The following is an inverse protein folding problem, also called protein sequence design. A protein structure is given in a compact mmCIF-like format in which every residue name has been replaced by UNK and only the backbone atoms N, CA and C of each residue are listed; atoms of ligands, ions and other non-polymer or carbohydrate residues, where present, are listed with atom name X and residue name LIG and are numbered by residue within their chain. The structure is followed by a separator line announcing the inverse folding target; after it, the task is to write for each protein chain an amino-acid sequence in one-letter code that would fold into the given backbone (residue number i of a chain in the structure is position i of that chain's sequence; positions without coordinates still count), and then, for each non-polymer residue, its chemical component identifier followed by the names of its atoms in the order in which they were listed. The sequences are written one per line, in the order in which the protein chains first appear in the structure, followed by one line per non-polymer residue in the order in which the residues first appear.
data_IF_586710149360
#
_entry.id   IF_586710149360
#
_cell.length_a   1.000
_cell.length_b   1.000
_cell.length_c   1.000
_cell.angle_alpha   90.00
_cell.angle_beta   90.00
_cell.angle_gamma   90.00
#
_symmetry.space_group_name_H-M   'P 1'
#
loop_
_entity.id
_entity.type
_entity.pdbx_description
1 polymer ?
#
# COMPACT_ATOMS: atom_id res chain seq x y z
N UNK A 1 17.96 -20.61 -37.52
CA UNK A 1 18.47 -19.26 -37.54
C UNK A 1 17.74 -18.83 -36.96
N UNK A 2 18.32 -17.94 -35.61
CA UNK A 2 17.58 -16.77 -35.32
C UNK A 2 17.71 -15.41 -36.04
N UNK A 3 16.77 -14.85 -35.56
CA UNK A 3 16.50 -13.27 -36.15
C UNK A 3 16.93 -12.31 -35.41
N UNK A 4 17.61 -11.57 -35.39
CA UNK A 4 17.75 -10.04 -34.18
C UNK A 4 16.13 -9.30 -34.65
N UNK A 5 16.08 -8.68 -33.73
CA UNK A 5 14.42 -7.89 -33.85
C UNK A 5 15.36 -6.97 -33.70
N UNK A 6 15.56 -5.61 -34.18
CA UNK A 6 15.70 -4.36 -33.84
C UNK A 6 14.83 -3.11 -33.45
N UNK A 7 15.73 -2.50 -31.94
CA UNK A 7 14.85 -1.97 -31.55
C UNK A 7 14.01 -1.07 -32.09
N UNK A 8 14.17 -0.61 -33.34
CA UNK A 8 12.82 0.12 -33.86
C UNK A 8 11.48 -0.47 -34.09
N UNK A 9 11.92 -1.90 -34.03
CA UNK A 9 10.63 -2.59 -34.42
C UNK A 9 10.12 -3.10 -32.58
N UNK A 10 10.35 -2.68 -32.26
CA UNK A 10 9.70 -3.34 -30.65
C UNK A 10 9.29 -1.99 -29.91
N UNK A 11 8.17 -1.40 -29.84
CA UNK A 11 6.95 -1.00 -29.26
C UNK A 11 6.79 -1.21 -27.57
N UNK A 12 7.09 -0.01 -26.56
CA UNK A 12 6.73 -0.70 -24.98
C UNK A 12 5.72 0.37 -24.69
N UNK A 13 4.65 -0.65 -24.33
CA UNK A 13 3.28 0.28 -24.09
C UNK A 13 3.27 0.25 -22.35
N UNK A 14 2.58 0.72 -21.66
CA UNK A 14 1.72 0.55 -20.15
C UNK A 14 0.66 0.93 -20.02
N UNK A 15 -0.37 0.09 -19.47
CA UNK A 15 -1.22 0.49 -19.34
C UNK A 15 -1.79 0.56 -17.75
N UNK A 16 -2.35 1.63 -17.38
CA UNK A 16 -2.50 1.68 -15.94
C UNK A 16 -4.59 1.48 -15.76
N UNK A 17 -4.25 0.36 -14.85
CA UNK A 17 -5.95 -0.33 -13.99
C UNK A 17 -6.17 0.22 -12.68
N UNK A 18 -6.91 1.14 -12.61
CA UNK A 18 -7.40 1.85 -11.03
C UNK A 18 -8.51 1.01 -10.79
N UNK A 19 -8.20 0.72 -9.13
CA UNK A 19 -9.48 -0.34 -8.97
C UNK A 19 -10.27 0.85 -7.47
N UNK A 20 -11.34 0.66 -7.15
CA UNK A 20 -11.08 1.50 -5.64
C UNK A 20 -11.64 0.68 -4.67
N UNK A 21 -10.83 1.23 -3.63
CA UNK A 21 -10.61 0.45 -2.25
C UNK A 21 -11.60 0.84 -1.12
N UNK A 22 -12.85 0.76 -0.82
CA UNK A 22 -13.12 1.30 0.41
C UNK A 22 -12.70 0.19 1.16
N UNK A 23 -12.74 0.81 2.23
CA UNK A 23 -12.47 0.29 3.84
C UNK A 23 -13.78 1.01 5.28
N UNK A 24 -14.43 0.48 5.38
CA UNK A 24 -15.42 0.91 6.75
C UNK A 24 -14.90 0.84 7.82
N UNK A 25 -15.33 1.22 9.22
CA UNK A 25 -15.28 1.26 10.36
C UNK A 25 -15.57 0.11 10.79
N UNK A 26 -16.23 -0.32 10.13
CA UNK A 26 -17.17 -1.92 10.47
C UNK A 26 -15.86 -3.04 10.55
N UNK A 27 -15.29 -2.63 9.21
CA UNK A 27 -14.10 -3.99 9.00
C UNK A 27 -12.85 -3.42 9.90
N UNK A 28 -12.91 -1.91 9.94
CA UNK A 28 -11.45 -1.81 10.80
C UNK A 28 -11.56 -2.01 12.21
N UNK A 29 -12.56 -1.45 12.86
CA UNK A 29 -13.01 -1.51 14.77
C UNK A 29 -13.01 -3.15 15.03
N UNK A 30 -13.66 -4.15 13.79
CA UNK A 30 -13.52 -5.69 14.14
C UNK A 30 -14.78 -5.75 15.13
N UNK A 31 -16.01 -5.27 14.87
CA UNK A 31 -17.33 -5.68 15.28
C UNK A 31 -17.67 -6.80 14.57
N UNK A 32 -17.11 -7.34 13.44
CA UNK A 32 -17.38 -8.80 12.51
C UNK A 32 -18.21 -9.72 13.81
N UNK A 33 -19.29 -9.72 13.82
CA UNK A 33 -20.20 -10.91 14.02
C UNK A 33 -20.36 -10.84 15.31
N UNK A 34 -20.12 -10.37 16.30
CA UNK A 34 -20.50 -9.56 17.50
C UNK A 34 -21.64 -9.05 17.74
N UNK A 35 -22.44 -8.99 18.64
CA UNK A 35 -23.68 -8.47 19.20
C UNK A 35 -23.16 -6.90 19.47
N UNK A 36 -23.83 -5.85 19.19
CA UNK A 36 -23.08 -4.55 19.35
C UNK A 36 -22.84 -3.91 20.60
N UNK A 37 -22.32 -4.81 21.63
CA UNK A 37 -21.92 -5.26 22.85
C UNK A 37 -21.36 -5.74 23.06
N UNK A 38 -21.01 -6.79 22.43
CA UNK A 38 -19.86 -7.92 22.78
C UNK A 38 -18.26 -7.73 22.37
N UNK A 39 -18.28 -6.27 22.33
CA UNK A 39 -16.79 -6.09 22.10
C UNK A 39 -15.33 -6.60 22.45
N UNK A 40 -15.62 -6.92 23.66
CA UNK A 40 -14.23 -6.41 24.15
C UNK A 40 -13.27 -7.62 24.12
N UNK A 41 -13.17 -8.59 23.79
CA UNK A 41 -12.31 -9.76 23.20
C UNK A 41 -13.05 -10.45 22.62
N UNK A 42 -13.71 -9.96 21.78
CA UNK A 42 -14.55 -10.45 20.77
C UNK A 42 -14.29 -10.36 19.15
N UNK A 43 -13.15 -9.31 18.98
CA UNK A 43 -12.62 -8.87 17.95
C UNK A 43 -12.32 -10.00 17.17
N UNK A 44 -13.10 -10.76 16.30
CA UNK A 44 -12.34 -11.96 15.52
C UNK A 44 -11.72 -11.40 14.13
N UNK A 45 -11.79 -10.42 14.04
CA UNK A 45 -11.26 -10.00 12.40
C UNK A 45 -9.72 -9.12 12.87
N UNK A 46 -9.02 -9.20 14.01
CA UNK A 46 -7.84 -8.60 14.75
C UNK A 46 -7.32 -9.46 15.32
N UNK A 47 -5.91 -9.73 14.84
CA UNK A 47 -4.60 -10.41 15.30
C UNK A 47 -3.85 -9.51 15.64
N UNK A 48 -3.43 -10.21 17.37
CA UNK A 48 -2.71 -9.35 18.01
C UNK A 48 -1.53 -10.36 18.08
N UNK A 49 -0.43 -9.88 17.92
CA UNK A 49 0.97 -11.21 18.15
C UNK A 49 1.79 -11.31 18.97
N UNK A 50 2.20 -12.12 19.70
CA UNK A 50 3.34 -12.87 20.83
C UNK A 50 4.18 -11.47 21.07
N UNK A 51 4.95 -11.17 20.31
CA UNK A 51 5.90 -10.35 19.93
C UNK A 51 5.03 -9.13 20.59
N UNK A 52 3.96 -8.34 20.53
CA UNK A 52 3.44 -7.26 20.65
C UNK A 52 3.46 -6.07 20.01
N UNK A 53 4.31 -6.11 18.04
CA UNK A 53 5.29 -5.11 17.68
C UNK A 53 3.86 -4.68 16.88
N UNK A 54 2.90 -4.98 16.42
CA UNK A 54 1.82 -4.35 15.49
C UNK A 54 0.88 -5.50 15.38
N UNK A 55 -0.68 -4.73 15.21
CA UNK A 55 -1.42 -4.98 15.32
C UNK A 55 -2.33 -5.38 13.37
N UNK A 56 -2.67 -6.41 13.42
CA UNK A 56 -3.11 -6.89 11.79
C UNK A 56 -4.60 -6.90 11.92
N UNK A 57 -5.10 -6.47 11.07
CA UNK A 57 -6.76 -6.03 10.67
C UNK A 57 -7.16 -6.92 9.52
N UNK A 58 -8.24 -7.88 9.30
CA UNK A 58 -8.99 -8.89 8.12
C UNK A 58 -10.09 -8.28 7.95
N UNK A 59 -10.45 -8.60 7.02
CA UNK A 59 -12.13 -8.37 6.49
C UNK A 59 -12.87 -9.76 7.13
N UNK A 60 -12.53 -10.80 7.49
CA UNK A 60 -13.39 -11.85 8.10
C UNK A 60 -12.66 -12.03 9.37
N UNK A 61 -13.29 -13.12 10.49
CA UNK A 61 -12.15 -13.77 11.21
C UNK A 61 -11.35 -14.49 11.04
N UNK A 62 -9.92 -13.79 11.26
CA UNK A 62 -8.28 -13.88 10.99
C UNK A 62 -8.41 -15.54 11.19
N UNK A 63 -9.13 -16.59 12.02
CA UNK A 63 -8.99 -18.07 11.76
C UNK A 63 -9.90 -18.57 10.84
N UNK A 64 -10.65 -17.51 10.06
CA UNK A 64 -11.85 -17.72 8.79
C UNK A 64 -10.49 -18.16 7.63
N UNK A 65 -10.65 -19.44 6.66
CA UNK A 65 -9.72 -19.81 5.94
C UNK A 65 -10.61 -18.65 4.31
N UNK A 66 -11.86 -17.62 4.74
CA UNK A 66 -11.71 -16.49 3.95
C UNK A 66 -11.03 -15.30 4.35
N UNK A 67 -10.52 -14.70 5.55
CA UNK A 67 -10.12 -14.01 6.07
C UNK A 67 -8.82 -13.53 5.08
N UNK A 68 -9.47 -11.83 4.53
CA UNK A 68 -8.04 -11.54 3.55
C UNK A 68 -7.45 -10.12 4.66
N UNK A 69 -6.29 -10.19 4.12
CA UNK A 69 -5.22 -9.50 5.31
C UNK A 69 -5.89 -7.46 4.72
N UNK A 70 -5.73 -6.86 6.02
CA UNK A 70 -6.36 -5.41 4.97
C UNK A 70 -5.05 -4.38 5.21
N UNK A 71 -4.72 -4.23 6.61
CA UNK A 71 -3.39 -3.62 6.56
C UNK A 71 -2.80 -3.97 8.27
N UNK A 72 -1.70 -3.48 8.24
CA UNK A 72 -1.38 -3.60 9.85
C UNK A 72 -1.09 -2.16 10.35
N UNK A 73 -1.00 -1.87 11.94
CA UNK A 73 -1.30 -0.64 12.25
C UNK A 73 -0.28 -1.30 13.53
N UNK A 74 0.71 -0.37 13.49
CA UNK A 74 1.78 0.25 14.50
C UNK A 74 1.94 1.77 14.94
N UNK A 75 2.47 1.80 16.54
CA UNK A 75 3.30 2.67 16.91
C UNK A 75 4.84 2.62 17.36
N UNK A 76 5.09 4.44 16.75
CA UNK A 76 6.51 4.20 17.29
C UNK A 76 6.95 5.46 17.08
N UNK A 77 7.96 6.25 18.44
CA UNK A 77 8.47 7.39 18.05
C UNK A 77 9.93 7.27 18.00
N UNK A 78 10.73 8.71 17.70
CA UNK A 78 12.15 8.81 17.45
C UNK A 78 12.69 8.99 18.88
N UNK A 79 13.99 8.07 18.96
CA UNK A 79 14.75 8.16 20.24
C UNK A 79 14.88 10.14 20.42
N UNK A 80 15.12 10.60 19.65
CA UNK A 80 14.59 12.67 19.64
C UNK A 80 13.60 12.79 20.00
N UNK A 81 12.42 12.14 20.67
CA UNK A 81 11.15 12.42 20.96
C UNK A 81 11.31 12.80 22.65
N UNK A 82 10.38 13.96 22.95
CA UNK A 82 10.34 14.25 24.25
C UNK A 82 9.88 13.14 25.10
N UNK A 83 9.28 11.75 24.52
CA UNK A 83 8.77 10.55 24.88
C UNK A 83 10.03 9.78 25.15
N UNK A 84 10.62 10.11 24.59
CA UNK A 84 12.11 9.03 25.12
C UNK A 84 12.82 9.66 26.14
N UNK A 85 12.57 10.68 26.81
CA UNK A 85 13.80 11.30 27.92
C UNK A 85 13.12 10.23 29.29
N UNK A 86 12.46 9.37 29.50
CA UNK A 86 11.81 8.68 30.56
C UNK A 86 12.70 7.10 30.86
N UNK A 87 12.84 6.65 31.77
CA UNK A 87 13.75 5.88 32.08
C UNK A 87 13.03 4.10 31.24
N UNK A 88 14.19 3.74 30.47
CA UNK A 88 13.94 2.82 29.29
C UNK A 88 12.96 1.38 30.04
N UNK A 89 12.20 1.58 29.19
CA UNK A 89 11.22 0.22 29.81
C UNK A 89 10.58 -0.26 28.29
N UNK A 90 10.87 -1.89 28.08
CA UNK A 90 11.14 -2.78 27.22
C UNK A 90 9.91 -1.83 25.51
N UNK A 91 8.55 -1.56 26.08
CA UNK A 91 7.59 -1.29 25.42
C UNK A 91 8.06 0.57 24.90
N UNK A 92 8.60 1.10 25.48
CA UNK A 92 9.72 2.13 24.75
C UNK A 92 10.90 2.04 23.90
N UNK A 93 11.78 1.10 24.23
CA UNK A 93 12.30 0.58 23.34
C UNK A 93 12.18 -0.25 22.13
N UNK A 94 10.50 -0.86 22.16
CA UNK A 94 9.91 -1.46 21.26
C UNK A 94 9.54 -0.30 19.91
N UNK A 95 8.80 0.94 20.66
CA UNK A 95 8.61 1.88 19.96
C UNK A 95 9.42 2.74 19.45
N UNK A 96 10.39 2.94 19.92
CA UNK A 96 11.77 3.63 19.23
C UNK A 96 12.01 2.45 18.09
N UNK A 97 12.47 1.33 18.25
CA UNK A 97 13.11 -0.20 17.01
C UNK A 97 11.97 0.44 16.01
N UNK A 98 10.55 0.16 16.11
CA UNK A 98 9.89 0.29 15.09
C UNK A 98 9.98 1.46 14.21
N UNK A 99 9.94 3.17 14.93
CA UNK A 99 10.03 4.18 14.10
C UNK A 99 11.63 4.16 13.54
N UNK A 100 12.85 3.30 14.32
CA UNK A 100 13.65 3.73 13.23
C UNK A 100 13.84 2.40 12.30
N UNK A 101 12.77 1.04 12.06
CA UNK A 101 12.57 0.63 11.12
C UNK A 101 12.25 1.06 9.82
N UNK A 102 10.85 1.54 10.49
CA UNK A 102 9.95 2.68 9.52
C UNK A 102 10.69 3.36 8.72
N UNK A 103 11.54 4.50 9.61
CA UNK A 103 12.47 5.40 8.78
C UNK A 103 13.35 5.09 8.05
N UNK A 104 14.03 3.59 8.35
CA UNK A 104 15.20 3.70 7.54
C UNK A 104 14.62 3.29 6.19
N UNK A 105 13.60 2.49 6.69
CA UNK A 105 13.12 2.06 5.50
C UNK A 105 12.71 3.09 4.29
N UNK A 106 11.46 4.21 5.01
CA UNK A 106 11.01 5.33 3.92
C UNK A 106 11.68 6.43 3.71
N UNK A 107 12.19 6.80 5.14
CA UNK A 107 13.18 8.11 4.74
C UNK A 107 14.64 7.70 4.75
N UNK A 108 15.04 6.56 4.91
CA UNK A 108 16.59 6.52 4.65
C UNK A 108 17.40 6.79 5.91
N UNK A 109 18.89 7.29 4.60
CA UNK A 109 19.72 7.60 5.59
C UNK A 109 20.05 8.95 5.53
N UNK A 110 21.22 9.61 6.28
CA UNK A 110 21.52 11.13 6.45
C UNK A 110 22.93 10.91 5.31
N UNK A 111 23.63 12.01 5.42
CA UNK A 111 24.81 12.14 4.41
C UNK A 111 26.10 11.92 5.70
N UNK A 112 25.86 11.29 7.08
CA UNK A 112 26.87 10.83 7.99
C UNK A 112 26.34 9.53 8.73
N UNK A 113 25.54 9.00 7.61
CA UNK A 113 24.97 7.44 7.84
C UNK A 113 24.18 7.45 9.08
N UNK A 114 23.35 8.07 9.93
CA UNK A 114 22.12 7.95 10.55
C UNK A 114 21.33 7.83 9.78
N UNK A 115 19.91 6.80 10.36
CA UNK A 115 19.20 6.81 10.09
C UNK A 115 18.00 8.82 10.43
N UNK A 116 17.72 8.74 9.00
CA UNK A 116 17.07 10.10 8.81
C UNK A 116 15.64 9.87 9.37
N UNK A 117 15.39 10.91 10.21
CA UNK A 117 14.12 11.28 10.87
C UNK A 117 12.98 11.38 9.82
N UNK A 118 12.02 10.90 9.68
CA UNK A 118 10.42 11.23 8.87
C UNK A 118 10.15 13.17 9.28
N UNK A 119 10.24 13.47 8.22
CA UNK A 119 10.08 15.30 8.20
C UNK A 119 8.57 15.62 7.15
N UNK A 120 8.41 16.89 7.98
CA UNK A 120 7.59 17.54 7.21
C UNK A 120 7.90 18.24 5.71
N UNK A 121 8.11 17.34 4.43
CA UNK A 121 8.69 17.65 3.28
C UNK A 121 10.14 18.06 3.20
N UNK A 122 11.02 17.76 2.58
CA UNK A 122 12.35 18.17 2.49
C UNK A 122 12.65 19.45 3.21
N UNK A 123 13.38 19.26 4.36
CA UNK A 123 13.69 20.60 5.32
C UNK A 123 12.75 20.84 6.26
N UNK A 124 11.29 20.01 6.50
CA UNK A 124 10.15 20.38 6.94
C UNK A 124 10.81 20.37 8.51
N UNK A 125 9.98 20.58 9.48
CA UNK A 125 9.77 19.91 10.82
C UNK A 125 10.11 18.23 11.16
N UNK A 126 10.77 17.82 11.92
CA UNK A 126 10.68 16.36 12.23
C UNK A 126 9.40 15.85 12.79
N UNK A 127 8.74 14.80 12.16
CA UNK A 127 7.70 13.87 12.58
C UNK A 127 8.52 12.72 13.59
N UNK A 128 8.55 13.49 14.88
CA UNK A 128 8.87 12.38 15.61
C UNK A 128 8.42 11.18 16.55
N UNK A 129 6.83 11.22 16.67
CA UNK A 129 5.64 10.77 17.07
C UNK A 129 4.90 10.37 15.99
N UNK A 130 4.86 9.19 15.24
CA UNK A 130 4.26 8.27 14.34
C UNK A 130 3.08 7.49 14.55
N UNK A 131 2.14 7.06 14.21
CA UNK A 131 1.79 6.02 13.56
C UNK A 131 1.68 5.84 12.65
N UNK A 132 1.73 3.92 11.89
CA UNK A 132 2.14 3.15 10.53
C UNK A 132 0.63 2.38 10.64
N UNK A 133 0.20 2.76 9.32
CA UNK A 133 -0.43 2.01 8.23
C UNK A 133 -0.13 1.13 7.12
N UNK A 134 0.63 0.23 7.57
CA UNK A 134 0.64 -0.55 6.37
C UNK A 134 -0.18 -1.69 6.02
N UNK A 135 -0.81 -0.95 4.61
CA UNK A 135 -1.74 -1.34 3.47
C UNK A 135 -1.39 -2.56 2.79
N UNK A 136 -2.15 -3.78 3.13
CA UNK A 136 -1.88 -5.11 2.14
C UNK A 136 -1.41 -4.58 0.82
N UNK A 137 -0.29 -5.53 0.33
CA UNK A 137 -0.07 -5.45 -0.86
C UNK A 137 -0.58 -6.00 -1.85
N UNK A 138 -1.95 -6.86 -1.66
CA UNK A 138 -2.92 -7.50 -2.40
C UNK A 138 -4.00 -6.18 -2.59
N UNK A 139 -4.16 -5.22 -1.85
CA UNK A 139 -5.26 -4.31 -2.18
C UNK A 139 -4.32 -3.06 -2.69
N UNK A 140 -2.96 -2.74 -2.45
CA UNK A 140 -2.29 -2.26 -3.00
C UNK A 140 -2.22 -2.36 -4.46
N UNK A 141 -1.58 -3.50 -4.86
CA UNK A 141 -1.35 -3.97 -5.99
C UNK A 141 0.36 -3.47 -6.26
N UNK A 142 0.36 -2.30 -7.45
CA UNK A 142 1.77 -1.99 -8.00
C UNK A 142 1.72 -1.21 -6.87
N UNK A 143 0.85 -0.09 -7.00
CA UNK A 143 0.65 1.44 -5.92
C UNK A 143 -0.39 1.75 -5.39
N UNK A 144 -0.51 2.65 -4.50
CA UNK A 144 -1.68 3.30 -4.06
C UNK A 144 -1.65 4.53 -5.74
N UNK A 145 -2.89 4.79 -6.42
CA UNK A 145 -3.41 5.97 -6.85
C UNK A 145 -2.81 7.06 -6.71
N UNK A 146 -1.70 7.93 -7.06
CA UNK A 146 -1.40 9.22 -6.05
C UNK A 146 -2.98 10.35 -6.31
N UNK A 147 -3.00 10.70 -5.20
CA UNK A 147 -4.04 11.90 -4.91
C UNK A 147 -5.34 10.85 -4.20
N UNK A 148 -5.77 9.87 -4.51
CA UNK A 148 -6.97 9.19 -4.19
C UNK A 148 -7.23 8.73 -2.77
N UNK A 149 -6.12 8.65 -2.13
CA UNK A 149 -5.99 8.43 -0.92
C UNK A 149 -7.07 9.30 0.41
N UNK A 150 -7.83 8.72 1.07
CA UNK A 150 -8.74 9.73 1.90
C UNK A 150 -8.78 8.53 3.32
N UNK A 151 -8.13 8.95 4.22
CA UNK A 151 -8.74 8.58 6.09
C UNK A 151 -10.08 9.48 6.32
N UNK A 152 -10.88 9.16 6.89
CA UNK A 152 -11.73 9.19 7.61
C UNK A 152 -12.25 9.64 9.08
N UNK A 153 -11.39 10.43 9.86
CA UNK A 153 -11.00 9.86 11.10
C UNK A 153 -11.99 10.92 12.15
N UNK A 154 -12.44 10.06 13.73
CA UNK A 154 -13.00 10.40 14.62
C UNK A 154 -12.27 11.14 15.55
N UNK A 155 -12.82 13.00 15.63
CA UNK A 155 -12.03 13.79 16.78
C UNK A 155 -12.75 13.86 18.08
N UNK A 156 -14.16 13.43 17.58
CA UNK A 156 -15.20 13.79 19.16
C UNK A 156 -14.85 12.87 20.16
N UNK A 157 -15.56 12.65 21.34
CA UNK A 157 -15.96 12.56 22.50
C UNK A 157 -16.57 11.00 21.77
N UNK A 158 -15.67 9.33 22.09
CA UNK A 158 -15.96 8.10 21.73
C UNK A 158 -16.51 7.16 22.54
N UNK A 159 -18.18 7.35 21.81
CA UNK A 159 -18.82 6.32 23.10
C UNK A 159 -19.44 4.93 22.46
N UNK A 160 -18.65 4.27 21.41
CA UNK A 160 -18.66 3.46 20.73
C UNK A 160 -18.07 3.22 19.70
N UNK A 161 -17.80 1.74 18.77
CA UNK A 161 -17.50 1.63 17.82
C UNK A 161 -18.52 2.71 16.98
N UNK A 162 -17.74 3.20 15.71
CA UNK A 162 -17.96 3.60 14.68
C UNK A 162 -19.39 3.64 13.53
N UNK A 163 -20.41 2.80 14.96
CA UNK A 163 -21.87 2.57 13.83
C UNK A 163 -22.83 3.27 14.03
N UNK A 164 -23.79 3.06 13.39
CA UNK A 164 -25.23 4.04 13.01
C UNK A 164 -25.50 4.40 14.57
N UNK A 165 -25.50 5.49 14.47
CA UNK A 165 -26.56 6.39 15.83
C UNK A 165 -25.23 6.93 16.78
N UNK A 166 -24.02 6.89 16.95
CA UNK A 166 -23.33 7.89 17.78
C UNK A 166 -23.24 9.44 17.41
N UNK A 167 -24.44 9.68 17.33
CA UNK A 167 -24.75 11.44 17.55
C UNK A 167 -23.82 11.90 18.10
N UNK A 168 -22.50 11.41 19.27
CA UNK A 168 -21.82 11.69 19.69
C UNK A 168 -20.16 11.90 19.16
N UNK A 169 -20.38 11.76 17.66
CA UNK A 169 -19.07 11.88 16.93
C UNK A 169 -19.25 13.38 15.76
N UNK A 170 -19.63 14.10 16.48
CA UNK A 170 -19.81 15.41 15.62
C UNK A 170 -18.30 16.57 15.15
N UNK A 171 -17.43 15.21 15.09
CA UNK A 171 -16.18 16.25 14.87
C UNK A 171 -15.47 14.56 13.95
N UNK A 172 -15.35 15.06 12.48
CA UNK A 172 -14.29 14.04 11.77
C UNK A 172 -13.27 14.75 10.99
N UNK A 173 -12.29 14.56 10.81
CA UNK A 173 -11.25 15.47 10.35
C UNK A 173 -11.59 13.90 9.12
N UNK A 174 -10.71 14.31 7.56
CA UNK A 174 -11.09 14.21 6.83
C UNK A 174 -9.02 14.04 6.36
N UNK A 175 -8.62 13.16 6.25
CA UNK A 175 -7.36 13.58 5.80
C UNK A 175 -6.98 13.15 4.53
N UNK A 176 -6.15 13.53 3.81
CA UNK A 176 -5.81 13.68 2.84
C UNK A 176 -4.80 14.27 1.94
N UNK A 177 -4.30 14.01 0.93
CA UNK A 177 -3.26 15.31 0.32
C UNK A 177 -3.88 16.36 0.63
N UNK A 178 -3.55 17.71 -0.19
CA UNK A 178 -3.85 19.10 -0.12
C UNK A 178 -4.06 19.28 -1.64
N UNK A 179 -5.86 19.39 -1.70
CA UNK A 179 -5.44 19.78 -3.03
C UNK A 179 -5.28 21.41 -3.77
N UNK A 180 -4.41 22.05 -3.12
CA UNK A 180 -4.43 23.53 -3.31
C UNK A 180 -2.85 23.55 -3.35
N UNK A 181 -2.50 24.60 -4.53
CA UNK A 181 -1.32 24.83 -5.06
C UNK A 181 -0.70 25.91 -4.32
N UNK A 182 -1.61 26.63 -3.46
CA UNK A 182 -0.90 28.21 -2.09
C UNK A 182 -0.30 27.61 -1.31
N UNK A 183 0.05 26.27 -1.18
CA UNK A 183 0.52 26.20 0.21
C UNK A 183 1.87 25.57 0.14
N UNK A 184 2.20 25.02 -1.40
CA UNK A 184 3.35 24.26 -1.38
C UNK A 184 3.26 22.59 -0.46
N UNK A 185 1.89 22.37 -0.66
CA UNK A 185 1.80 20.98 0.39
C UNK A 185 1.45 19.52 -1.08
N UNK A 186 0.72 20.31 -2.46
CA UNK A 186 0.39 19.30 -3.17
C UNK A 186 1.45 18.52 -3.59
N UNK A 187 2.97 18.96 -3.96
CA UNK A 187 3.80 18.32 -4.44
C UNK A 187 4.28 17.18 -3.97
N UNK A 188 4.64 15.81 -4.82
CA UNK A 188 5.26 14.65 -4.94
C UNK A 188 7.00 14.70 -4.86
N UNK A 189 7.31 14.51 -3.48
CA UNK A 189 8.61 13.95 -3.13
C UNK A 189 9.49 12.69 -3.79
N UNK A 190 10.48 12.50 -4.50
CA UNK A 190 10.73 11.41 -4.68
C UNK A 190 12.64 11.22 -3.91
N UNK A 191 12.98 12.24 -2.74
CA UNK A 191 13.82 12.07 -2.34
C UNK A 191 14.04 10.62 -1.38
N UNK A 192 12.83 10.14 -1.42
CA UNK A 192 12.70 8.58 -0.15
C UNK A 192 13.17 6.99 -1.18
N UNK A 193 14.20 6.12 -0.46
CA UNK A 193 14.30 4.94 -0.75
C UNK A 193 13.07 3.97 -1.09
N UNK A 194 11.70 4.50 -0.46
CA UNK A 194 10.67 3.52 -0.95
C UNK A 194 9.85 4.44 -2.23
N UNK A 195 10.46 5.28 -2.57
CA UNK A 195 9.55 5.58 -4.13
C UNK A 195 8.96 6.91 -3.95
N UNK A 196 8.20 7.32 -4.44
CA UNK A 196 7.44 8.54 -4.58
C UNK A 196 6.38 8.64 -3.16
N UNK A 197 6.47 9.73 -2.89
CA UNK A 197 5.35 10.42 -1.68
C UNK A 197 4.60 11.34 -1.78
N UNK A 198 3.88 12.06 -0.58
CA UNK A 198 3.38 13.00 -0.47
C UNK A 198 2.78 13.09 1.13
N UNK A 199 3.01 14.69 0.92
CA UNK A 199 2.29 14.96 2.53
C UNK A 199 0.46 14.71 2.54
N UNK A 200 0.13 14.47 3.69
CA UNK A 200 -1.55 14.43 3.88
C UNK A 200 -1.81 15.55 4.89
N UNK A 201 -2.99 16.38 4.73
CA UNK A 201 -3.22 17.11 5.68
C UNK A 201 -4.96 16.65 6.23
N UNK A 202 -4.82 17.30 7.40
CA UNK A 202 -6.76 17.03 7.52
C UNK A 202 -7.12 18.28 7.18
N UNK A 203 -8.61 18.30 7.63
CA UNK A 203 -9.75 19.55 7.19
C UNK A 203 -9.23 20.50 8.71
N UNK A 204 -8.99 19.77 9.37
CA UNK A 204 -8.62 20.58 10.80
C UNK A 204 -7.50 20.71 11.45
N UNK A 205 -6.31 19.95 10.59
CA UNK A 205 -4.76 19.91 11.21
C UNK A 205 -4.43 20.10 9.55
N UNK A 206 -3.39 20.62 9.14
CA UNK A 206 -2.53 21.22 8.34
C UNK A 206 -1.67 20.44 8.16
N UNK A 207 -0.86 19.61 9.18
CA UNK A 207 0.47 18.80 9.05
C UNK A 207 -0.55 17.39 9.17
N UNK A 208 -0.74 16.21 8.65
CA UNK A 208 -1.09 14.79 9.38
C UNK A 208 -0.40 13.95 8.94
N UNK A 209 -0.11 13.86 8.46
CA UNK A 209 1.10 12.95 7.74
C UNK A 209 1.57 13.06 6.37
N UNK A 210 2.58 11.88 5.90
CA UNK A 210 3.16 10.85 4.81
C UNK A 210 2.17 10.01 3.91
N UNK A 211 2.16 9.86 3.02
CA UNK A 211 1.82 8.86 1.90
C UNK A 211 3.09 8.30 0.92
N UNK A 212 3.58 6.99 1.46
CA UNK A 212 4.23 6.29 0.65
C UNK A 212 3.32 5.42 -0.49
N UNK A 213 3.65 6.01 -1.72
CA UNK A 213 2.47 5.26 -2.97
C UNK A 213 2.75 3.85 -3.24
N UNK A 214 4.21 3.82 -3.86
CA UNK A 214 4.54 2.41 -3.86
C UNK A 214 4.28 1.15 -2.93
N UNK A 215 5.29 1.64 -1.49
CA UNK A 215 5.06 1.11 -0.94
C UNK A 215 3.99 0.67 0.36
N UNK A 216 2.97 1.32 -0.23
CA UNK A 216 1.52 1.38 0.56
C UNK A 216 1.36 1.61 1.78
N UNK A 217 2.34 2.84 2.56
CA UNK A 217 2.46 2.87 3.75
C UNK A 217 2.38 4.37 4.15
N UNK A 218 1.40 4.76 5.17
CA UNK A 218 0.90 6.00 5.54
C UNK A 218 1.48 6.10 6.41
N UNK A 219 1.93 7.27 6.92
CA UNK A 219 2.59 7.23 8.29
C UNK A 219 2.01 8.79 8.82
N UNK A 220 1.48 8.52 10.08
CA UNK A 220 0.42 10.05 10.54
C UNK A 220 1.29 10.61 11.58
N UNK A 221 1.38 11.29 11.81
CA UNK A 221 1.51 12.50 13.16
C UNK A 221 0.89 12.03 14.21
N UNK A 222 1.17 11.79 15.62
CA UNK A 222 0.64 11.44 16.60
C UNK A 222 -0.35 12.91 16.89
N UNK A 223 -0.15 13.75 16.24
CA UNK A 223 -1.28 15.19 16.48
C UNK A 223 -2.57 15.04 15.75
N UNK A 224 -2.91 13.99 14.71
CA UNK A 224 -3.87 13.66 13.94
C UNK A 224 -4.92 12.96 15.48
N UNK A 225 -4.63 12.70 16.84
CA UNK A 225 -5.00 12.50 17.68
C UNK A 225 -5.59 13.59 18.90
N UNK A 226 -5.13 14.44 18.28
CA UNK A 226 -5.36 15.81 18.93
C UNK A 226 -6.86 16.32 18.51
N UNK A 227 -7.44 17.46 19.50
CA UNK A 227 -8.54 17.54 19.19
C UNK A 227 -8.52 19.12 18.50
N UNK A 228 -8.81 19.95 17.54
CA UNK A 228 -8.53 20.81 16.77
C UNK A 228 -8.83 22.36 17.63
N UNK A 229 -9.33 21.95 18.96
CA UNK A 229 -9.51 23.38 19.38
C UNK A 229 -8.58 23.25 20.70
N UNK A 230 -7.69 22.26 20.52
CA UNK A 230 -6.23 22.22 21.55
C UNK A 230 -6.25 21.56 22.48
N UNK A 231 -7.83 21.30 23.06
CA UNK A 231 -7.69 19.94 23.95
C UNK A 231 -8.24 18.99 23.52
N UNK A 232 -7.57 17.91 24.29
CA UNK A 232 -8.49 16.16 23.97
C UNK A 232 -9.63 16.10 23.97
N UNK A 233 -11.06 16.09 23.34
CA UNK A 233 -12.03 15.65 23.71
C UNK A 233 -12.23 14.21 23.04
N UNK A 234 -11.60 13.49 23.36
CA UNK A 234 -11.67 11.98 23.08
C UNK A 234 -11.91 11.54 24.00
N UNK A 235 -12.65 10.60 24.60
CA UNK A 235 -12.48 9.52 25.31
C UNK A 235 -12.06 9.23 26.89
N UNK A 236 -11.30 10.71 26.77
CA UNK A 236 -10.28 10.13 28.26
C UNK A 236 -10.76 11.07 29.52
N UNK A 237 -12.08 11.76 29.39
CA UNK A 237 -12.65 12.14 30.27
C UNK A 237 -13.67 11.24 31.65
N UNK A 238 -13.97 11.89 32.41
CA UNK A 238 -14.00 10.50 33.54
C UNK A 238 -15.78 10.11 33.42
N UNK A 239 -16.42 11.47 32.57
CA UNK A 239 -17.78 10.66 31.95
C UNK A 239 -17.80 9.47 31.21
N UNK A 240 -16.70 9.43 30.07
CA UNK A 240 -16.45 8.46 28.89
C UNK A 240 -15.91 7.00 29.53
N UNK A 241 -15.15 7.25 30.72
CA UNK A 241 -14.63 5.98 31.20
C UNK A 241 -15.87 5.66 32.36
N UNK A 242 -16.71 6.44 32.26
CA UNK A 242 -18.05 5.80 32.83
C UNK A 242 -19.45 5.14 32.05
N UNK A 243 -19.36 5.37 30.57
CA UNK A 243 -20.29 4.88 29.78
C UNK A 243 -19.74 3.79 29.30
N UNK A 244 -18.77 3.29 29.36
CA UNK A 244 -18.55 1.99 28.99
C UNK A 244 -18.15 1.47 30.25
N UNK A 245 -18.73 0.16 30.19
CA UNK A 245 -18.42 -0.20 31.59
C UNK A 245 -17.44 -1.15 31.26
N UNK A 246 -16.11 -1.58 31.61
CA UNK A 246 -15.10 -2.24 32.69
C UNK A 246 -14.64 -3.38 31.40
N UNK A 247 -14.82 -3.90 30.06
CA UNK A 247 -13.57 -4.35 29.46
C UNK A 247 -12.99 -3.68 28.11
N UNK A 248 -12.93 -2.60 27.96
CA UNK A 248 -12.72 -1.65 26.70
C UNK A 248 -11.27 -1.63 26.24
N UNK A 249 -10.73 -2.15 25.77
CA UNK A 249 -8.96 -1.72 25.62
C UNK A 249 -8.76 -0.39 25.42
N UNK A 250 -9.55 0.34 24.58
CA UNK A 250 -10.37 2.23 24.96
C UNK A 250 -10.06 2.44 26.69
N UNK A 251 -10.69 1.41 27.63
CA UNK A 251 -11.24 2.02 28.63
C UNK A 251 -9.45 1.70 29.58
N UNK A 252 -9.32 0.74 29.13
CA UNK A 252 -7.95 0.43 29.71
C UNK A 252 -6.87 1.18 29.47
N UNK A 253 -7.11 1.82 28.43
CA UNK A 253 -6.60 3.40 28.14
C UNK A 253 -6.48 4.19 28.93
N UNK A 254 -8.15 4.27 28.68
CA UNK A 254 -8.26 5.76 29.92
C UNK A 254 -8.72 5.44 31.56
N UNK A 255 -8.76 4.18 31.63
CA UNK A 255 -8.56 3.77 32.80
C UNK A 255 -7.29 3.19 33.62
N UNK A 256 -6.04 3.48 32.30
CA UNK A 256 -4.68 3.32 33.53
C UNK A 256 -4.37 4.69 34.13
N UNK A 257 -2.91 4.72 34.60
CA UNK A 257 -2.44 4.99 35.39
C UNK A 257 -2.99 7.03 34.75
N UNK A 258 -2.88 7.05 33.55
CA UNK A 258 -2.71 8.06 33.47
C UNK A 258 -4.29 8.67 32.93
N UNK A 259 -5.42 7.81 32.91
CA UNK A 259 -6.35 8.63 33.20
C UNK A 259 -6.74 8.98 34.88
N UNK A 260 -6.81 8.25 35.37
CA UNK A 260 -6.99 8.66 36.93
C UNK A 260 -6.32 10.08 37.35
N UNK A 261 -5.38 10.83 36.58
CA UNK A 261 -4.54 12.14 37.00
C UNK A 261 -5.29 13.26 36.06
N UNK A 262 -6.45 12.40 35.02
CA UNK A 262 -7.34 12.94 34.23
C UNK A 262 -8.67 13.88 34.89
N UNK A 263 -8.79 14.01 36.14
CA UNK A 263 -9.87 14.41 37.05
C UNK A 263 -9.89 16.43 36.82
N UNK A 264 -8.84 16.54 35.95
CA UNK A 264 -8.52 18.20 35.39
C UNK A 264 -8.38 18.14 34.02
N UNK A 265 -9.15 17.34 32.87
CA UNK A 265 -9.03 16.85 31.86
C UNK A 265 -7.53 17.16 31.44
N UNK A 266 -6.94 15.91 30.61
CA UNK A 266 -5.57 16.03 30.19
C UNK A 266 -5.44 16.81 28.97
N UNK A 267 -4.43 17.63 29.32
CA UNK A 267 -3.90 18.42 27.73
C UNK A 267 -3.59 17.66 26.65
N UNK A 268 -3.38 18.40 25.40
CA UNK A 268 -3.62 17.85 24.47
C UNK A 268 -2.17 17.00 24.48
N UNK A 269 -1.11 17.37 24.84
CA UNK A 269 0.46 16.64 25.06
C UNK A 269 0.40 15.49 25.75
N UNK A 270 -0.35 15.65 27.09
CA UNK A 270 -0.50 14.14 28.05
C UNK A 270 -1.27 13.40 27.80
N UNK A 271 -1.75 13.77 26.27
CA UNK A 271 -2.94 12.20 26.08
C UNK A 271 -2.03 11.40 25.21
N UNK A 272 -1.14 12.73 24.33
CA UNK A 272 -0.05 11.98 23.20
C UNK A 272 0.48 11.40 24.10
N UNK A 273 0.84 11.55 25.18
CA UNK A 273 2.19 10.78 26.48
C UNK A 273 1.62 9.48 26.40
N UNK A 274 0.40 9.22 26.83
CA UNK A 274 0.03 8.31 27.28
C UNK A 274 -0.48 7.32 26.34
N UNK A 275 -0.82 7.64 25.38
CA UNK A 275 -0.64 6.69 23.85
C UNK A 275 0.36 6.14 24.03
N UNK A 276 1.39 7.37 23.58
CA UNK A 276 2.86 7.07 22.94
C UNK A 276 3.75 5.96 23.80
N UNK A 277 3.33 6.38 25.26
CA UNK A 277 4.36 5.94 26.24
C UNK A 277 4.27 4.76 27.15
N UNK A 278 2.71 5.02 27.48
CA UNK A 278 2.75 4.50 28.87
C UNK A 278 1.82 2.73 28.08
N UNK A 279 1.34 2.55 27.25
CA UNK A 279 0.35 1.40 26.82
C UNK A 279 1.37 0.25 25.95
N UNK A 280 0.69 -0.55 26.31
CA UNK A 280 1.60 -1.53 25.09
C UNK A 280 0.71 -1.14 23.83
N UNK A 281 1.38 -1.67 22.49
CA UNK A 281 1.41 -1.07 21.25
C UNK A 281 0.04 -1.75 20.61
N UNK A 282 -0.48 -2.71 21.02
CA UNK A 282 -1.99 -3.46 20.53
C UNK A 282 -2.90 -2.55 21.89
N UNK A 283 -3.05 -2.16 22.44
CA UNK A 283 -3.63 -0.93 23.38
C UNK A 283 -4.08 0.40 22.21
N UNK A 284 -2.67 0.73 21.66
CA UNK A 284 -2.34 2.31 21.61
C UNK A 284 -3.03 1.74 19.62
N UNK A 285 -3.42 0.54 19.30
CA UNK A 285 -4.02 0.40 18.15
C UNK A 285 -5.31 0.06 18.11
N UNK A 286 -5.80 -0.37 19.18
CA UNK A 286 -7.63 -0.16 19.69
C UNK A 286 -7.85 0.94 19.29
N UNK A 287 -7.32 2.05 20.04
CA UNK A 287 -7.61 3.40 20.38
C UNK A 287 -7.76 4.06 19.32
N UNK A 288 -6.35 4.12 18.12
CA UNK A 288 -6.35 4.50 16.81
C UNK A 288 -7.31 3.91 16.14
N UNK A 289 -7.74 2.69 16.01
CA UNK A 289 -8.61 2.21 14.45
C UNK A 289 -10.17 1.99 14.97
N UNK A 290 -10.69 2.29 16.39
CA UNK A 290 -11.87 2.45 16.81
C UNK A 290 -11.99 3.82 16.48
N UNK A 291 -10.70 4.94 16.24
CA UNK A 291 -11.74 6.50 15.46
C UNK A 291 -11.62 6.49 14.13
N UNK A 292 -11.69 5.57 13.70
CA UNK A 292 -11.30 5.14 11.69
C UNK A 292 -12.81 5.09 11.23
N UNK A 293 -13.28 6.06 10.63
CA UNK A 293 -14.37 6.17 9.72
C UNK A 293 -14.54 5.31 8.50
N UNK A 294 -13.30 5.76 8.06
CA UNK A 294 -13.79 4.89 6.89
C UNK A 294 -11.97 5.16 6.13
N UNK A 295 -11.39 4.10 5.42
CA UNK A 295 -9.98 4.10 4.81
C UNK A 295 -10.40 4.48 3.02
N UNK A 296 -10.06 5.05 2.38
CA UNK A 296 -10.71 5.05 0.82
C UNK A 296 -9.53 5.27 0.20
N UNK A 297 -9.02 4.41 -1.13
CA UNK A 297 -8.02 4.61 -1.94
C UNK A 297 -8.33 3.89 -3.20
N UNK A 298 -7.54 4.38 -3.96
CA UNK A 298 -7.78 3.34 -5.63
C UNK A 298 -6.07 3.29 -5.51
N UNK A 299 -6.21 1.80 -5.67
CA UNK A 299 -5.39 0.80 -6.15
C UNK A 299 -4.35 1.21 -8.13
N UNK A 300 -3.58 0.62 -8.43
CA UNK A 300 -2.87 0.76 -9.80
C UNK A 300 -2.48 -0.37 -9.75
N UNK A 301 -2.96 -0.97 -11.11
CA UNK A 301 -2.18 -2.26 -11.57
C UNK A 301 -1.58 -2.12 -13.08
N UNK A 302 -0.38 -1.97 -12.85
CA UNK A 302 0.34 -1.77 -14.16
C UNK A 302 0.56 -2.82 -15.44
N UNK A 303 -0.02 -2.85 -16.51
CA UNK A 303 0.60 -3.86 -17.51
C UNK A 303 1.25 -3.37 -18.49
N UNK A 304 2.44 -3.99 -18.20
CA UNK A 304 3.64 -4.00 -19.62
C UNK A 304 3.27 -4.57 -20.94
N UNK A 305 3.10 -3.58 -21.67
CA UNK A 305 3.00 -4.55 -22.76
C UNK A 305 4.18 -4.41 -24.00
N UNK A 306 5.07 -5.67 -24.16
CA UNK A 306 5.62 -4.96 -25.68
C UNK A 306 5.01 -5.76 -26.98
N UNK A 307 4.91 -4.82 -27.67
CA UNK A 307 4.63 -5.37 -28.99
C UNK A 307 5.81 -5.50 -30.26
N UNK A 308 6.65 -6.55 -31.06
CA UNK A 308 7.26 -6.99 -31.70
C UNK A 308 6.76 -6.99 -32.94
N UNK A 309 7.57 -6.13 -34.12
CA UNK A 309 7.16 -6.48 -35.32
C UNK A 309 7.97 -7.49 -35.92
N UNK A 310 8.06 -8.25 -36.20
CA UNK A 310 8.71 -9.03 -36.77
C UNK A 310 8.93 -9.58 -38.55
N UNK A 311 9.70 -8.74 -39.18
CA UNK A 311 9.63 -8.55 -40.46
C UNK A 311 10.20 -10.49 -41.23
N UNK A 312 9.71 -10.79 -42.23
CA UNK A 312 9.58 -11.97 -42.92
C UNK A 312 10.37 -11.24 -44.33
N UNK A 313 11.51 -10.53 -44.36
CA UNK A 313 12.08 -9.98 -45.67
C UNK A 313 11.77 -10.93 -46.53
N UNK A 314 11.28 -10.77 -47.82
CA UNK A 314 11.43 -11.59 -49.59
C UNK A 314 12.44 -12.66 -49.26
N UNK A 315 13.81 -12.48 -49.05
CA UNK A 315 14.83 -13.58 -49.28
C UNK A 315 15.20 -14.08 -47.63
N UNK A 316 14.55 -14.01 -46.84
CA UNK A 316 14.52 -14.30 -45.82
C UNK A 316 13.10 -15.47 -45.47
N UNK A 317 13.35 -16.73 -44.73
CA UNK A 317 12.50 -17.58 -44.37
C UNK A 317 11.25 -18.38 -45.40
N UNK A 318 11.71 -18.19 -46.63
CA UNK A 318 11.43 -18.88 -48.05
C UNK A 318 11.81 -20.74 -47.65
N UNK A 319 12.62 -21.13 -46.56
CA UNK A 319 12.52 -22.83 -46.68
C UNK A 319 12.74 -23.26 -45.30
N UNK A 320 12.38 -24.74 -45.41
CA UNK A 320 11.98 -24.81 -43.66
C UNK A 320 12.62 -26.27 -43.85
N UNK A 321 13.61 -26.49 -42.61
CA UNK A 321 14.18 -27.55 -42.51
C UNK A 321 13.42 -28.79 -41.93
N UNK A 322 12.51 -28.62 -41.48
CA UNK A 322 11.26 -29.94 -40.70
C UNK A 322 11.19 -31.09 -41.76
N UNK A 323 11.52 -32.24 -41.41
CA UNK A 323 11.59 -33.53 -42.35
C UNK A 323 10.54 -33.76 -43.22
N UNK A 324 9.01 -33.63 -42.61
CA UNK A 324 8.04 -33.16 -43.03
C UNK A 324 7.91 -32.67 -44.75
N UNK A 325 8.51 -31.59 -44.19
CA UNK A 325 8.74 -30.42 -45.23
C UNK A 325 9.55 -30.87 -46.89
N UNK A 326 10.47 -31.67 -46.56
CA UNK A 326 11.49 -32.39 -47.41
C UNK A 326 11.73 -33.48 -47.24
N UNK A 327 11.61 -34.04 -49.03
CA UNK A 327 12.09 -35.30 -49.36
C UNK A 327 13.38 -35.59 -49.65
N UNK A 328 14.27 -36.34 -48.82
CA UNK A 328 15.73 -36.16 -49.77
C UNK A 328 16.06 -34.84 -49.16
N UNK A 329 16.65 -33.95 -50.49
CA UNK A 329 17.18 -32.63 -50.14
C UNK A 329 16.51 -31.70 -51.28
N UNK A 330 15.29 -32.81 -51.38
CA UNK A 330 13.90 -31.42 -52.57
C UNK A 330 13.01 -31.57 -51.82
N UNK A 331 12.43 -30.27 -51.40
CA UNK A 331 11.01 -29.40 -51.36
C UNK A 331 10.00 -30.59 -51.66
N UNK A 332 9.07 -30.92 -50.76
CA UNK A 332 8.22 -31.67 -50.70
C UNK A 332 6.94 -31.68 -51.71
N UNK A 333 6.58 -30.43 -51.33
CA UNK A 333 5.41 -29.55 -51.83
C UNK A 333 6.00 -28.69 -53.68
N UNK A 334 6.90 -28.74 -54.11
CA UNK A 334 7.58 -28.84 -55.28
C UNK A 334 7.58 -29.89 -56.35
N UNK A 335 7.43 -29.68 -57.52
CA UNK A 335 7.48 -30.87 -58.28
C UNK A 335 8.39 -30.64 -59.17
N UNK A 336 8.75 -29.43 -59.65
CA UNK A 336 9.62 -28.62 -60.70
C UNK A 336 10.37 -27.61 -60.05
N UNK A 337 11.84 -28.25 -60.38
CA UNK A 337 13.21 -27.03 -60.09
C UNK A 337 12.94 -25.67 -60.28
N UNK A 338 11.92 -25.64 -61.09
CA UNK A 338 11.85 -23.88 -62.07
C UNK A 338 10.99 -22.98 -60.99
N UNK A 339 10.26 -23.72 -59.83
CA UNK A 339 8.97 -23.40 -59.29
C UNK A 339 9.83 -22.48 -58.20
N UNK A 340 9.42 -21.07 -57.55
CA UNK A 340 9.90 -20.36 -56.63
C UNK A 340 9.76 -20.98 -55.38
N UNK A 341 10.67 -21.44 -54.67
CA UNK A 341 10.42 -21.80 -52.84
C UNK A 341 9.07 -21.55 -52.26
N UNK A 342 8.49 -22.33 -51.67
CA UNK A 342 7.19 -21.62 -50.83
C UNK A 342 7.35 -21.98 -49.06
N UNK A 343 7.13 -21.32 -48.44
CA UNK A 343 6.94 -21.98 -46.91
C UNK A 343 5.50 -21.40 -46.24
N UNK A 344 5.88 -22.02 -45.07
CA UNK A 344 4.14 -21.95 -44.19
C UNK A 344 4.54 -21.64 -42.86
N UNK A 345 4.70 -20.13 -42.96
CA UNK A 345 4.76 -19.51 -40.79
C UNK A 345 3.07 -19.70 -40.30
N UNK A 346 3.10 -20.74 -39.33
CA UNK A 346 2.36 -21.61 -38.79
C UNK A 346 2.85 -20.67 -37.07
N UNK A 347 4.09 -20.44 -36.77
CA UNK A 347 4.71 -19.96 -35.34
C UNK A 347 5.57 -19.05 -35.36
N UNK A 348 5.69 -18.16 -34.22
CA UNK A 348 6.84 -17.22 -34.38
C UNK A 348 7.29 -17.61 -32.89
N UNK A 349 8.45 -17.91 -32.57
CA UNK A 349 9.24 -17.92 -30.75
C UNK A 349 10.08 -16.54 -30.69
N UNK A 350 9.97 -16.16 -29.57
CA UNK A 350 11.25 -15.24 -29.22
C UNK A 350 11.71 -16.02 -28.29
N UNK A 351 13.34 -15.39 -28.90
CA UNK A 351 14.23 -15.93 -27.91
C UNK A 351 14.95 -14.53 -27.31
N UNK A 352 15.88 -15.20 -25.65
CA UNK A 352 16.43 -14.34 -24.96
C UNK A 352 17.89 -14.30 -26.06
N UNK A 353 18.81 -13.32 -25.79
CA UNK A 353 20.23 -13.51 -26.12
C UNK A 353 20.86 -14.52 -26.03
N UNK A 354 20.97 -15.50 -24.90
CA UNK A 354 20.95 -16.81 -24.69
C UNK A 354 20.39 -17.77 -25.30
N UNK A 355 19.79 -17.29 -26.27
CA UNK A 355 18.95 -18.61 -27.04
C UNK A 355 17.91 -19.59 -26.31
N UNK A 356 17.44 -18.77 -25.12
CA UNK A 356 16.10 -19.40 -24.38
C UNK A 356 14.71 -19.16 -24.94
N UNK A 357 13.92 -20.02 -25.39
CA UNK A 357 12.71 -19.59 -25.61
C UNK A 357 11.98 -18.87 -24.47
N UNK A 358 11.64 -17.28 -24.90
CA UNK A 358 10.89 -16.47 -23.91
C UNK A 358 9.43 -16.29 -24.09
N UNK A 359 8.91 -16.63 -25.47
CA UNK A 359 7.43 -16.28 -25.61
C UNK A 359 7.39 -17.62 -26.95
N UNK A 360 5.83 -18.58 -27.43
CA UNK A 360 5.72 -18.68 -28.76
C UNK A 360 4.45 -18.61 -29.03
N UNK A 361 3.97 -17.59 -30.29
CA UNK A 361 2.82 -17.36 -30.58
C UNK A 361 2.66 -18.42 -31.73
N UNK A 362 1.26 -18.93 -31.90
CA UNK A 362 0.81 -19.49 -32.94
C UNK A 362 0.04 -18.99 -33.79
N UNK A 363 0.02 -19.13 -35.01
CA UNK A 363 -1.11 -18.09 -36.23
C UNK A 363 -1.98 -19.45 -36.20
N UNK A 364 -3.40 -18.40 -36.14
CA UNK A 364 -4.84 -18.91 -36.49
C UNK A 364 -4.57 -20.18 -37.77
N UNK A 365 -4.25 -19.38 -39.15
CA UNK A 365 -3.73 -19.79 -40.50
C UNK A 365 -2.31 -19.82 -40.68
N UNK A 366 -1.88 -21.03 -40.93
CA UNK A 366 -0.58 -20.98 -41.95
C UNK A 366 0.00 -19.91 -42.82
N UNK A 367 0.57 -19.12 -43.24
CA UNK A 367 0.90 -17.72 -43.74
C UNK A 367 1.66 -18.28 -44.71
N UNK A 368 1.43 -18.06 -46.25
CA UNK A 368 2.35 -18.88 -47.28
C UNK A 368 3.59 -17.35 -47.13
N UNK A 369 4.93 -18.32 -47.10
CA UNK A 369 5.76 -17.26 -47.79
C UNK A 369 6.45 -17.53 -48.80
N UNK A 370 6.38 -16.49 -49.80
CA UNK A 370 7.89 -16.88 -50.93
C UNK A 370 8.53 -15.30 -51.38
N UNK A 371 9.58 -15.90 -52.22
CA UNK A 371 10.70 -14.85 -52.16
C UNK A 371 10.37 -13.67 -52.90
N UNK A 372 8.68 -13.57 -53.59
CA UNK A 372 7.92 -12.21 -53.47
C UNK A 372 7.37 -11.59 -52.77
N UNK A 373 6.97 -12.11 -51.40
CA UNK A 373 6.70 -11.41 -50.91
C UNK A 373 7.72 -11.24 -49.10
N UNK A 374 7.59 -10.10 -48.86
CA UNK A 374 7.28 -9.42 -47.45
C UNK A 374 6.36 -9.57 -46.53
N UNK A 375 6.51 -10.38 -45.13
CA UNK A 375 5.59 -10.49 -43.93
C UNK A 375 5.93 -9.55 -43.03
N UNK A 376 5.01 -9.14 -42.35
CA UNK A 376 5.29 -8.34 -40.86
C UNK A 376 4.28 -8.84 -40.38
N UNK A 377 4.70 -9.64 -39.31
CA UNK A 377 3.76 -10.24 -38.46
C UNK A 377 3.72 -9.32 -36.87
N UNK A 378 2.89 -8.78 -36.28
CA UNK A 378 3.31 -8.58 -34.87
C UNK A 378 2.67 -9.45 -34.10
N UNK A 379 3.36 -9.47 -32.69
CA UNK A 379 2.89 -9.89 -31.59
C UNK A 379 3.13 -9.62 -30.65
N UNK A 380 2.35 -9.36 -30.02
CA UNK A 380 1.94 -8.41 -28.70
C UNK A 380 2.00 -9.69 -26.98
N UNK A 381 3.16 -9.45 -26.39
CA UNK A 381 3.35 -9.93 -25.01
C UNK A 381 2.65 -8.77 -23.77
N UNK A 382 1.85 -9.20 -23.12
CA UNK A 382 1.49 -8.90 -21.61
C UNK A 382 2.12 -9.48 -20.28
N UNK A 383 2.79 -8.58 -19.81
CA UNK A 383 3.14 -8.94 -18.39
C UNK A 383 3.51 -8.58 -17.18
#
# INVERSE_FOLDING_TARGET
MLHPIPSSDVQKTKTLIHESIPLTGTLVSGTYGAAPYAHLGAERNIKNYSHGMFQSIFDYPHLSSSANHLFDLTFGYSANSAFSASSARVQQEKKINIYNQMAQLLAGHDVDGNIKEFTWGPGGEAMRECVFINISRLLTKDEIKKGSFELQFGTGSFAMPMGEGAANHKGHQVIKRPASTTTGLDEYYTDSPAGEYALLSGSKLKRAGLIYYQAGIVVLTASVLRHPSGSWKGGLTTTYTHAINDTDSLMELSSSDHHRTAGAGLGASEFTLAVMTGSAISASCNDFRHRIKKISFNNTTELHSSIYYIRANHNQFNYSSNPTYLSSSQIRVKTSTTESPIAYITTVGLYSADNELLAVAKLSEPLKKTPETDLTLRVRLDY
#
